data_IF_653833249868
#
_entry.id   IF_653833249868
#
_cell.length_a   1.000
_cell.length_b   1.000
_cell.length_c   1.000
_cell.angle_alpha   90.00
_cell.angle_beta   90.00
_cell.angle_gamma   90.00
#
_symmetry.space_group_name_H-M   'P 1'
#
loop_
_entity.id
_entity.type
_entity.pdbx_description
1 polymer ?
#
# COMPACT_ATOMS: atom_id res chain seq x y z
N UNK A 1 3.48 -2.30 38.14
CA UNK A 1 4.17 -3.65 38.13
C UNK A 1 3.58 -3.83 36.72
N UNK A 2 2.18 -3.62 36.15
CA UNK A 2 1.71 -3.73 34.75
C UNK A 2 2.04 -2.53 34.09
N UNK A 3 2.52 -1.10 34.38
CA UNK A 3 2.74 -0.22 33.39
C UNK A 3 4.31 -0.56 33.23
N UNK A 4 4.99 -1.34 33.64
CA UNK A 4 6.46 -1.74 33.40
C UNK A 4 6.90 -2.38 32.57
N UNK A 5 5.68 -3.24 32.41
CA UNK A 5 5.45 -4.54 31.40
C UNK A 5 5.60 -3.96 30.19
N UNK A 6 4.64 -3.13 29.62
CA UNK A 6 4.33 -2.08 28.91
C UNK A 6 5.07 -1.76 28.14
N UNK A 7 6.26 -0.85 29.00
CA UNK A 7 7.30 -0.26 28.70
C UNK A 7 8.39 -1.01 28.12
N UNK A 8 8.72 -2.58 29.11
CA UNK A 8 8.99 -3.33 28.24
C UNK A 8 9.14 -4.32 26.78
N UNK A 9 7.96 -3.76 26.53
CA UNK A 9 7.57 -4.82 25.71
C UNK A 9 7.57 -3.87 24.66
N UNK A 10 7.11 -2.53 24.59
CA UNK A 10 7.45 -1.33 23.89
C UNK A 10 9.01 -1.30 23.25
N UNK A 11 9.95 -1.54 24.46
CA UNK A 11 11.32 -1.12 23.81
C UNK A 11 12.10 -2.46 23.33
N UNK A 12 11.17 -3.87 23.84
CA UNK A 12 11.53 -4.88 22.59
C UNK A 12 10.78 -4.79 21.11
N UNK A 13 9.66 -4.37 21.11
CA UNK A 13 9.30 -3.57 19.78
C UNK A 13 10.27 -3.13 19.03
N UNK A 14 10.44 -1.77 19.48
CA UNK A 14 11.37 -0.66 19.12
C UNK A 14 13.19 -1.38 18.74
N UNK A 15 13.28 -2.56 19.57
CA UNK A 15 14.75 -3.02 18.98
C UNK A 15 14.38 -4.49 18.09
N UNK A 16 13.19 -4.50 17.69
CA UNK A 16 12.74 -5.40 16.77
C UNK A 16 12.57 -4.73 15.38
N UNK A 17 12.34 -3.83 14.97
CA UNK A 17 12.57 -2.77 14.11
C UNK A 17 13.66 -1.92 13.61
N UNK A 18 14.91 -2.38 14.41
CA UNK A 18 16.55 -1.83 13.90
C UNK A 18 16.69 -3.59 13.18
N UNK A 19 16.58 -4.72 13.05
CA UNK A 19 17.37 -5.47 12.36
C UNK A 19 16.88 -5.64 10.92
N UNK A 20 15.87 -5.04 10.16
CA UNK A 20 15.34 -5.29 9.00
C UNK A 20 15.06 -3.67 8.33
N UNK A 21 16.26 -2.93 8.37
CA UNK A 21 16.07 -1.40 7.62
C UNK A 21 15.24 -1.50 6.85
N UNK A 22 13.84 -0.92 6.23
CA UNK A 22 13.45 -1.15 5.18
C UNK A 22 13.89 0.07 4.56
N UNK A 23 14.78 0.53 4.86
CA UNK A 23 15.29 1.79 3.82
C UNK A 23 16.60 1.70 3.71
N UNK A 24 16.91 0.09 3.37
CA UNK A 24 18.65 0.18 3.52
C UNK A 24 18.70 -0.46 1.76
N UNK A 25 18.95 0.71 1.45
CA UNK A 25 18.93 0.53 -0.40
C UNK A 25 17.76 1.71 -1.10
N UNK A 26 16.90 2.29 -0.02
CA UNK A 26 16.05 3.81 -0.89
C UNK A 26 17.03 4.75 -1.13
N UNK A 27 18.11 5.14 -0.91
CA UNK A 27 19.18 6.08 -1.05
C UNK A 27 19.92 5.81 -1.59
N UNK A 28 20.47 4.00 -1.75
CA UNK A 28 21.78 4.16 -2.68
C UNK A 28 21.81 4.05 -3.89
N UNK A 29 22.84 5.30 -4.85
CA UNK A 29 22.74 4.52 -6.10
C UNK A 29 22.90 2.86 -6.41
N UNK A 30 21.85 2.79 -7.56
CA UNK A 30 22.00 1.48 -7.87
C UNK A 30 23.57 1.47 -8.87
N UNK A 31 24.47 0.53 -7.72
CA UNK A 31 25.30 -0.36 -8.16
C UNK A 31 24.64 -1.40 -8.63
N UNK A 32 24.32 -2.01 -9.69
CA UNK A 32 24.46 -3.53 -9.80
C UNK A 32 23.79 -4.48 -9.25
N UNK A 33 22.65 -3.88 -8.34
CA UNK A 33 22.68 -4.69 -6.96
C UNK A 33 21.81 -5.88 -7.68
N UNK A 34 22.15 -7.03 -8.07
CA UNK A 34 20.92 -8.31 -8.47
C UNK A 34 19.43 -8.18 -8.34
N UNK A 35 19.01 -7.73 -7.11
CA UNK A 35 18.02 -7.44 -6.79
C UNK A 35 17.05 -6.27 -7.45
N UNK A 36 17.58 -5.60 -8.06
CA UNK A 36 16.83 -4.31 -8.99
C UNK A 36 17.24 -5.11 -10.49
N UNK A 37 18.29 -5.55 -10.76
CA UNK A 37 18.81 -6.11 -12.43
C UNK A 37 18.36 -7.60 -12.97
N UNK A 38 17.78 -8.35 -11.47
CA UNK A 38 17.03 -9.89 -12.15
C UNK A 38 15.79 -9.79 -11.40
N UNK A 39 14.73 -9.06 -12.14
CA UNK A 39 13.51 -9.76 -11.89
C UNK A 39 13.30 -11.02 -11.65
N UNK A 40 14.07 -12.10 -12.55
CA UNK A 40 14.18 -13.37 -12.49
C UNK A 40 14.90 -14.15 -11.34
N UNK A 41 16.02 -13.36 -10.60
CA UNK A 41 17.07 -14.01 -10.03
C UNK A 41 16.60 -14.34 -8.48
N UNK A 42 15.82 -13.61 -7.85
CA UNK A 42 15.18 -13.94 -6.70
C UNK A 42 13.64 -14.34 -6.20
N UNK A 43 13.12 -15.05 -7.61
CA UNK A 43 12.16 -15.62 -7.05
C UNK A 43 11.92 -17.16 -7.66
N UNK A 44 13.40 -17.40 -7.36
CA UNK A 44 13.66 -19.11 -7.73
C UNK A 44 12.85 -19.94 -6.25
N UNK A 45 12.06 -20.10 -6.04
CA UNK A 45 11.88 -21.58 -5.14
C UNK A 45 10.90 -20.65 -3.77
N UNK A 46 9.85 -20.77 -3.60
CA UNK A 46 8.97 -20.98 -2.60
C UNK A 46 9.26 -19.57 -1.43
N UNK A 47 9.89 -18.60 -1.43
CA UNK A 47 9.99 -18.19 -0.45
C UNK A 47 9.81 -16.16 -1.01
N UNK A 48 8.79 -16.01 -0.98
CA UNK A 48 8.04 -14.59 -1.22
C UNK A 48 9.00 -13.46 -0.67
N UNK A 49 9.70 -12.54 -1.66
CA UNK A 49 10.37 -11.55 -1.28
C UNK A 49 9.56 -10.33 -0.71
N UNK A 50 9.83 -9.48 0.23
CA UNK A 50 9.53 -8.45 0.80
C UNK A 50 9.92 -6.89 0.12
N UNK A 51 9.27 -6.03 -0.83
CA UNK A 51 9.62 -5.13 -1.76
C UNK A 51 8.72 -3.52 -1.70
N UNK A 52 9.53 -2.31 -2.05
CA UNK A 52 9.31 -1.34 -2.37
C UNK A 52 9.51 -1.11 -3.03
N UNK A 53 7.60 -0.94 -4.19
CA UNK A 53 7.95 -0.26 -5.47
C UNK A 53 6.51 0.65 -5.87
N UNK A 54 6.82 1.65 -6.71
CA UNK A 54 6.05 2.95 -6.96
C UNK A 54 4.68 1.50 -7.47
N UNK A 55 3.42 2.37 -7.03
CA UNK A 55 2.25 2.29 -6.97
C UNK A 55 1.35 3.10 -7.98
N UNK A 56 0.55 2.46 -8.60
CA UNK A 56 -0.79 3.23 -9.21
C UNK A 56 -2.07 2.44 -8.53
N UNK A 57 -2.81 3.39 -8.10
CA UNK A 57 -3.95 2.87 -7.78
C UNK A 57 -5.00 3.48 -8.40
N UNK A 58 -6.34 2.87 -8.85
CA UNK A 58 -7.33 3.01 -9.30
C UNK A 58 -8.60 2.48 -7.89
N UNK A 59 -9.47 3.56 -7.40
CA UNK A 59 -10.22 3.72 -5.70
C UNK A 59 -11.22 3.28 -6.47
N UNK A 60 -12.22 2.90 -6.20
CA UNK A 60 -13.76 2.50 -6.48
C UNK A 60 -14.30 2.63 -4.76
N UNK A 61 -15.83 3.48 -4.62
CA UNK A 61 -16.82 3.21 -3.70
C UNK A 61 -15.90 4.23 -2.77
N UNK A 62 -16.80 5.21 -2.04
CA UNK A 62 -16.55 5.97 -0.72
C UNK A 62 -18.08 5.98 -0.11
N UNK A 63 -17.83 5.06 1.26
CA UNK A 63 -18.87 4.94 1.94
C UNK A 63 -18.13 6.42 2.94
N UNK A 64 -19.05 7.10 3.22
CA UNK A 64 -18.99 8.73 3.54
C UNK A 64 -19.46 8.18 4.85
N UNK A 65 -18.45 8.44 5.77
CA UNK A 65 -19.04 8.50 7.44
C UNK A 65 -19.07 10.39 7.89
N UNK A 66 -20.12 11.19 8.11
CA UNK A 66 -20.12 12.22 8.00
C UNK A 66 -21.86 12.72 8.53
N UNK A 67 -22.85 12.00 8.65
CA UNK A 67 -23.94 12.24 9.11
C UNK A 67 -24.87 11.18 9.51
N UNK A 68 -25.82 11.42 10.25
CA UNK A 68 -26.54 10.26 10.50
C UNK A 68 -26.57 9.03 9.76
N UNK A 69 -26.75 8.71 8.77
CA UNK A 69 -26.58 7.73 7.83
C UNK A 69 -25.42 7.89 6.78
N UNK A 70 -24.89 6.45 6.90
CA UNK A 70 -23.98 6.09 5.71
C UNK A 70 -24.19 6.72 3.91
N UNK A 71 -23.80 7.33 3.50
CA UNK A 71 -23.65 7.64 2.18
C UNK A 71 -23.39 6.84 1.47
N UNK A 72 -23.43 5.88 0.42
CA UNK A 72 -22.42 5.28 -0.17
C UNK A 72 -22.57 6.05 -1.54
N UNK A 73 -21.15 6.86 -2.22
CA UNK A 73 -21.23 7.39 -3.52
C UNK A 73 -19.89 6.48 -4.21
N UNK A 74 -19.89 5.91 -5.40
CA UNK A 74 -19.10 5.99 -6.88
C UNK A 74 -18.14 6.85 -6.88
N UNK A 75 -17.04 6.78 -5.35
CA UNK A 75 -15.68 7.84 -6.32
C UNK A 75 -15.24 6.94 -6.68
N UNK A 76 -14.27 7.66 -7.95
CA UNK A 76 -13.73 6.93 -8.77
C UNK A 76 -12.41 7.74 -8.45
N UNK A 77 -11.23 7.67 -7.92
CA UNK A 77 -10.68 7.86 -8.17
C UNK A 77 -8.84 7.36 -8.62
N UNK A 78 -7.89 8.10 -9.16
CA UNK A 78 -6.85 7.73 -9.44
C UNK A 78 -5.81 8.08 -8.43
N UNK A 79 -5.11 7.45 -7.91
CA UNK A 79 -3.48 7.71 -7.01
C UNK A 79 -2.58 7.12 -7.54
N UNK A 80 -1.23 7.74 -6.86
CA UNK A 80 -0.29 6.73 -6.88
C UNK A 80 0.68 6.98 -5.04
N UNK A 81 1.27 6.50 -5.57
CA UNK A 81 2.61 6.03 -3.93
C UNK A 81 3.48 5.19 -4.04
N UNK A 82 3.21 4.55 -3.13
CA UNK A 82 4.29 3.26 -2.83
C UNK A 82 3.93 2.15 -2.16
N UNK A 83 3.91 1.35 -3.31
CA UNK A 83 3.39 -0.93 -2.34
C UNK A 83 4.89 -0.97 -1.47
N UNK A 84 4.29 -1.28 -0.42
CA UNK A 84 5.15 -2.51 0.02
C UNK A 84 4.65 -4.15 0.05
N UNK A 85 5.23 -5.03 -0.59
CA UNK A 85 4.75 -6.38 -0.89
C UNK A 85 5.10 -7.55 -0.99
N UNK A 86 4.57 -8.51 -0.69
CA UNK A 86 5.32 -9.85 -0.97
C UNK A 86 5.13 -10.78 -2.13
N UNK A 87 6.48 -10.60 -2.47
CA UNK A 87 6.47 -10.94 -4.17
C UNK A 87 7.11 -12.37 -4.62
N UNK A 88 6.27 -13.13 -4.89
CA UNK A 88 6.55 -14.66 -5.49
C UNK A 88 6.65 -14.76 -7.01
N UNK A 89 7.10 -16.11 -7.31
CA UNK A 89 7.22 -16.21 -9.06
C UNK A 89 6.16 -17.79 -9.30
N UNK A 90 5.30 -17.38 -9.61
CA UNK A 90 4.04 -18.12 -10.24
C UNK A 90 4.09 -18.19 -11.85
N UNK A 91 4.49 -19.48 -11.79
CA UNK A 91 4.54 -19.77 -13.66
C UNK A 91 5.80 -19.03 -14.22
N UNK A 92 6.72 -18.80 -14.01
CA UNK A 92 7.35 -18.13 -14.37
C UNK A 92 7.30 -16.25 -14.41
N UNK A 93 6.46 -16.11 -13.91
CA UNK A 93 5.70 -14.65 -13.75
C UNK A 93 5.87 -14.04 -12.45
N UNK A 94 5.86 -12.78 -12.18
CA UNK A 94 6.23 -12.15 -10.73
C UNK A 94 4.54 -12.07 -10.06
N UNK A 95 4.36 -12.39 -9.20
CA UNK A 95 3.01 -12.55 -8.49
C UNK A 95 2.88 -11.54 -7.39
N UNK A 96 2.14 -10.39 -6.53
CA UNK A 96 2.08 -10.34 -5.39
C UNK A 96 0.92 -11.12 -4.85
N UNK A 97 1.47 -11.44 -3.58
CA UNK A 97 0.43 -12.32 -3.04
C UNK A 97 -0.51 -11.80 -2.13
N UNK A 98 0.38 -10.53 -1.08
CA UNK A 98 -0.14 -9.48 -0.76
C UNK A 98 0.14 -8.18 -0.69
N UNK A 99 -0.04 -6.77 -0.31
CA UNK A 99 1.11 -5.65 -0.59
C UNK A 99 0.01 -4.73 0.87
N UNK A 100 0.81 -3.65 1.35
CA UNK A 100 -0.06 -2.27 1.81
C UNK A 100 0.62 -1.08 1.07
N UNK A 101 -0.07 -0.06 0.63
CA UNK A 101 0.05 0.84 -0.43
C UNK A 101 -0.01 2.00 0.61
N UNK A 102 0.58 2.70 0.27
CA UNK A 102 0.45 4.30 0.69
C UNK A 102 0.33 5.20 -0.11
N UNK A 103 -1.21 5.65 -0.94
CA UNK A 103 -1.47 6.29 -1.93
C UNK A 103 -2.11 7.93 -1.56
N UNK A 104 -1.49 9.01 -2.76
CA UNK A 104 -1.73 9.97 -2.99
C UNK A 104 -2.80 10.15 -4.18
N UNK A 105 -4.07 10.32 -3.95
CA UNK A 105 -5.48 10.73 -4.62
C UNK A 105 -5.43 12.14 -5.25
N UNK A 106 -5.26 12.02 -6.11
CA UNK A 106 -4.99 13.71 -7.71
C UNK A 106 -6.00 13.54 -7.97
N UNK A 107 -7.20 12.74 -8.39
CA UNK A 107 -8.19 12.57 -9.30
C UNK A 107 -9.21 12.43 -8.92
N UNK A 108 -10.67 12.61 -8.30
CA UNK A 108 -11.30 12.11 -7.28
C UNK A 108 -12.87 13.01 -8.01
N UNK A 109 -13.23 11.96 -8.47
CA UNK A 109 -14.73 12.08 -9.36
C UNK A 109 -15.93 12.06 -8.17
N UNK A 110 -16.57 13.03 -7.55
CA UNK A 110 -17.91 12.75 -6.76
C UNK A 110 -18.83 13.72 -7.24
N UNK A 111 -19.98 13.07 -7.72
CA UNK A 111 -21.19 12.86 -8.57
C UNK A 111 -20.88 13.70 -9.80
N UNK A 112 -20.42 13.55 -10.55
CA UNK A 112 -19.71 14.03 -11.86
C UNK A 112 -18.78 14.89 -12.49
N UNK A 113 -18.79 16.20 -11.34
CA UNK A 113 -17.54 16.97 -11.25
C UNK A 113 -16.55 16.69 -11.04
N UNK A 114 -15.54 16.68 -12.22
CA UNK A 114 -14.02 16.70 -11.57
C UNK A 114 -13.41 17.85 -10.84
N UNK A 115 -12.88 17.35 -9.99
CA UNK A 115 -12.52 18.04 -8.75
C UNK A 115 -11.27 17.94 -8.68
N UNK A 116 -9.80 19.13 -8.58
CA UNK A 116 -8.38 18.39 -8.55
C UNK A 116 -8.36 18.22 -7.01
N UNK A 117 -9.41 17.16 -6.26
CA UNK A 117 -9.30 17.19 -5.09
C UNK A 117 -7.86 16.54 -4.45
N UNK A 118 -7.13 16.84 -3.50
CA UNK A 118 -6.15 15.79 -3.17
C UNK A 118 -6.33 15.28 -1.70
N UNK A 119 -6.31 14.03 -1.37
CA UNK A 119 -5.82 13.01 -0.78
C UNK A 119 -4.82 12.29 -0.40
N UNK A 120 -5.04 11.35 0.72
CA UNK A 120 -4.26 10.80 1.16
C UNK A 120 -5.25 9.04 1.57
N UNK A 121 -4.95 7.96 0.93
CA UNK A 121 -5.42 6.53 1.31
C UNK A 121 -4.09 5.27 2.09
N UNK A 122 -4.29 4.62 2.60
CA UNK A 122 -3.66 3.90 2.78
C UNK A 122 -4.64 2.02 2.31
N UNK A 123 -4.03 1.05 1.62
CA UNK A 123 -4.83 -0.01 0.94
C UNK A 123 -4.00 -1.00 1.28
N UNK A 124 -5.13 -2.20 1.52
CA UNK A 124 -4.29 -3.08 1.28
C UNK A 124 -4.51 -4.35 0.19
N UNK A 125 -4.04 -4.92 -0.82
CA UNK A 125 -4.35 -5.56 -1.48
C UNK A 125 -3.69 -6.99 -1.76
N UNK A 126 -4.47 -8.17 -2.21
CA UNK A 126 -4.16 -9.23 -2.31
C UNK A 126 -4.45 -9.85 -3.93
N UNK A 127 -4.18 -11.27 -4.70
CA UNK A 127 -4.40 -12.00 -5.68
C UNK A 127 -3.53 -11.24 -6.79
N UNK A 128 -2.13 -10.70 -6.70
CA UNK A 128 -1.60 -9.59 -7.89
C UNK A 128 -2.22 -8.33 -7.68
N UNK A 129 -2.52 -7.59 -6.63
CA UNK A 129 -3.24 -6.53 -6.66
C UNK A 129 -4.89 -6.41 -7.13
N UNK A 130 -5.50 -7.81 -7.46
CA UNK A 130 -6.39 -7.75 -8.16
C UNK A 130 -7.74 -7.17 -7.59
N UNK A 131 -7.79 -7.02 -6.16
CA UNK A 131 -8.55 -6.80 -5.06
C UNK A 131 -7.83 -6.13 -3.92
N UNK A 132 -8.51 -4.76 -3.70
CA UNK A 132 -7.87 -4.26 -2.69
C UNK A 132 -9.05 -3.44 -1.86
N UNK A 133 -8.50 -2.86 -0.59
CA UNK A 133 -9.73 -2.22 0.12
C UNK A 133 -8.91 -1.43 1.30
N UNK A 134 -9.30 -0.42 1.44
CA UNK A 134 -8.30 0.48 2.70
C UNK A 134 -9.55 1.81 2.97
N UNK A 135 -8.70 2.39 3.44
CA UNK A 135 -9.39 3.81 4.29
C UNK A 135 -8.47 4.91 3.39
N UNK A 136 -9.29 5.86 2.71
CA UNK A 136 -8.95 7.53 2.33
C UNK A 136 -9.44 8.50 3.50
N UNK A 137 -8.91 9.99 3.18
CA UNK A 137 -9.07 10.93 3.97
C UNK A 137 -8.84 11.70 2.83
N UNK A 138 -10.13 12.39 2.49
CA UNK A 138 -10.00 13.20 1.24
C UNK A 138 -11.22 14.33 1.83
N UNK A 139 -10.65 15.79 1.05
CA UNK A 139 -11.78 16.71 1.80
C UNK A 139 -12.32 16.52 3.12
N UNK A 140 -11.38 16.79 4.07
CA UNK A 140 -11.89 16.16 5.31
C UNK A 140 -13.08 15.42 5.85
N UNK A 141 -13.32 14.22 5.04
CA UNK A 141 -13.93 13.11 4.89
C UNK A 141 -13.11 11.95 5.05
N UNK A 142 -13.79 11.13 5.98
CA UNK A 142 -13.11 9.43 5.82
C UNK A 142 -13.92 8.73 5.08
N UNK A 143 -13.23 7.86 4.29
CA UNK A 143 -13.81 7.04 3.15
C UNK A 143 -13.55 5.76 3.20
N UNK A 144 -14.21 4.92 3.23
CA UNK A 144 -13.91 3.29 2.97
C UNK A 144 -13.78 2.82 1.41
N UNK A 145 -12.82 2.49 0.84
CA UNK A 145 -12.18 2.46 -0.52
C UNK A 145 -12.11 0.90 -1.21
N UNK A 146 -12.39 0.67 -1.78
CA UNK A 146 -11.81 -0.45 -2.46
C UNK A 146 -10.62 -0.23 -4.10
N UNK A 147 -9.60 -1.24 -3.87
CA UNK A 147 -8.65 -0.76 -5.30
C UNK A 147 -8.30 -1.74 -5.88
N UNK A 148 -8.19 -1.33 -7.24
CA UNK A 148 -7.33 -2.44 -8.21
C UNK A 148 -5.63 -1.61 -8.23
N UNK A 149 -4.51 -2.00 -8.11
CA UNK A 149 -3.36 -1.04 -7.77
C UNK A 149 -2.50 -1.87 -8.43
N UNK A 150 -1.46 -1.48 -9.72
CA UNK A 150 -0.60 -2.00 -10.20
C UNK A 150 0.88 -1.28 -9.46
N UNK A 151 1.57 -2.56 -9.46
CA UNK A 151 3.23 -1.52 -8.91
C UNK A 151 4.20 -2.18 -9.56
N UNK A 152 5.19 -1.30 -10.28
CA UNK A 152 6.35 -1.62 -11.04
C UNK A 152 7.67 -1.65 -10.87
#
# INVERSE_FOLDING_TARGET
>A
MKKLIFGLLFLALAITTQAQSPFKGFFKPVATNPVFTNQSAILGGGTGVWLFRPSVSLTAVAVQFGGAQPVVQSLSSVGTGVSYGNFTQINGQPYCNYSVNAILLTSVKIDGVTSPKFGAAITADAFNKLVGAGVGFVDNHFLFLTSISISF
#
